data_IF_579426895893
#
_entry.id   IF_579426895893
#
_cell.length_a   1.000
_cell.length_b   1.000
_cell.length_c   1.000
_cell.angle_alpha   90.00
_cell.angle_beta   90.00
_cell.angle_gamma   90.00
#
_symmetry.space_group_name_H-M   'P 1'
#
loop_
_entity.id
_entity.type
_entity.pdbx_description
1 polymer ?
#
# COMPACT_ATOMS: atom_id res chain seq x y z
N UNK A 1 -7.34 -13.88 -6.56
CA UNK A 1 -6.19 -12.80 -7.73
C UNK A 1 -5.52 -12.01 -6.01
N UNK A 2 -4.65 -11.41 -5.71
CA UNK A 2 -4.09 -10.85 -4.84
C UNK A 2 -3.03 -9.69 -5.19
N UNK A 3 -3.43 -8.22 -4.95
CA UNK A 3 -2.11 -7.51 -5.34
C UNK A 3 -1.61 -7.12 -3.66
N UNK A 4 -0.54 -7.01 -3.25
CA UNK A 4 0.11 -7.15 -1.96
C UNK A 4 1.23 -5.43 -2.38
N UNK A 5 0.86 -4.46 -1.85
CA UNK A 5 0.58 -3.03 -2.10
C UNK A 5 1.92 -2.43 -0.78
N UNK A 6 3.33 -2.13 -0.96
CA UNK A 6 3.73 -1.74 0.35
C UNK A 6 3.72 -0.21 -0.18
N UNK A 7 3.61 0.56 0.94
CA UNK A 7 4.15 2.06 1.40
C UNK A 7 5.82 2.15 1.55
N UNK A 8 6.63 2.30 0.68
CA UNK A 8 8.07 2.60 0.89
C UNK A 8 8.78 4.10 1.13
N UNK A 9 7.67 4.76 1.92
CA UNK A 9 7.74 6.07 2.01
C UNK A 9 9.04 6.05 3.07
N UNK A 10 9.86 7.42 3.43
CA UNK A 10 10.72 7.45 4.34
C UNK A 10 10.79 7.69 5.61
N UNK A 11 9.54 7.09 5.71
CA UNK A 11 8.96 7.24 7.40
C UNK A 11 9.07 5.10 7.70
N UNK A 12 9.00 4.76 6.68
CA UNK A 12 9.33 3.39 7.12
C UNK A 12 10.76 2.83 7.13
N UNK A 13 11.43 3.64 6.91
CA UNK A 13 13.38 3.79 7.14
C UNK A 13 13.51 3.10 8.15
N UNK A 14 13.31 2.95 9.52
CA UNK A 14 13.63 2.44 10.31
C UNK A 14 13.06 0.79 10.72
N UNK A 15 11.63 0.16 9.46
CA UNK A 15 11.07 -0.55 9.67
C UNK A 15 11.49 -1.49 8.20
N UNK A 16 12.38 -0.92 7.36
CA UNK A 16 12.51 -1.54 6.20
C UNK A 16 12.31 -2.92 6.16
N UNK A 17 13.43 -3.45 7.07
CA UNK A 17 13.68 -4.80 6.85
C UNK A 17 12.39 -5.92 7.54
N UNK A 18 11.29 -5.08 8.24
CA UNK A 18 10.92 -5.85 9.03
C UNK A 18 8.95 -5.79 7.66
N UNK A 19 9.11 -4.58 7.71
CA UNK A 19 8.13 -4.51 6.24
C UNK A 19 8.19 -5.42 4.97
N UNK A 20 9.96 -5.65 4.86
CA UNK A 20 9.95 -6.45 3.76
C UNK A 20 9.92 -8.11 4.06
N UNK A 21 10.28 -8.53 5.12
CA UNK A 21 9.96 -9.46 6.17
C UNK A 21 8.28 -10.22 5.81
N UNK A 22 7.21 -9.23 6.19
CA UNK A 22 5.92 -9.32 6.37
C UNK A 22 5.18 -9.57 4.98
N UNK A 23 5.92 -8.59 4.28
CA UNK A 23 5.59 -8.61 2.74
C UNK A 23 5.96 -9.55 2.34
N UNK A 24 6.94 -10.17 2.56
CA UNK A 24 7.57 -11.97 1.99
C UNK A 24 6.37 -13.17 2.43
N UNK A 25 6.20 -13.11 4.08
CA UNK A 25 5.90 -13.70 4.66
C UNK A 25 4.42 -14.27 4.06
N UNK A 26 3.92 -13.06 3.88
CA UNK A 26 2.27 -12.95 3.17
C UNK A 26 2.63 -13.61 1.33
N UNK A 27 3.33 -13.52 0.96
CA UNK A 27 3.74 -14.17 -0.38
C UNK A 27 4.01 -15.35 -0.50
N UNK A 28 4.88 -15.91 0.24
CA UNK A 28 5.17 -17.15 0.79
C UNK A 28 3.96 -17.93 1.40
N UNK A 29 2.99 -17.55 1.93
CA UNK A 29 1.77 -18.10 2.31
C UNK A 29 0.78 -18.09 1.07
N UNK A 30 0.25 -17.04 0.48
CA UNK A 30 -0.03 -16.74 -1.21
C UNK A 30 0.35 -17.89 -2.53
N UNK A 31 1.68 -18.39 -2.46
CA UNK A 31 2.51 -19.39 -3.16
C UNK A 31 2.02 -21.01 -2.43
N UNK A 32 1.89 -20.88 -1.21
CA UNK A 32 1.80 -22.28 -0.84
C UNK A 32 0.49 -22.82 -1.23
N UNK A 33 -0.72 -21.84 -1.24
CA UNK A 33 -1.83 -22.40 -1.53
C UNK A 33 -2.42 -21.90 -3.15
N UNK A 34 -1.03 -21.40 -4.11
CA UNK A 34 -1.41 -21.46 -5.71
C UNK A 34 -2.58 -20.00 -5.82
N UNK A 35 -2.52 -19.64 -5.27
CA UNK A 35 -3.36 -18.08 -5.33
C UNK A 35 -2.25 -17.05 -5.82
N UNK A 36 -3.06 -16.82 -7.52
CA UNK A 36 -1.98 -15.67 -8.22
C UNK A 36 -1.73 -14.23 -7.18
N UNK A 37 -0.74 -13.80 -7.47
CA UNK A 37 -0.49 -12.89 -6.61
C UNK A 37 0.55 -11.65 -7.17
N UNK A 38 0.28 -10.33 -7.04
CA UNK A 38 1.80 -9.50 -7.70
C UNK A 38 2.16 -8.56 -6.17
N UNK A 39 3.23 -8.37 -5.92
CA UNK A 39 3.66 -7.55 -5.00
C UNK A 39 4.32 -6.31 -5.94
N UNK A 40 4.16 -5.02 -5.19
CA UNK A 40 4.63 -3.89 -5.29
C UNK A 40 4.86 -3.22 -4.11
N UNK A 41 5.49 -2.14 -4.59
CA UNK A 41 5.80 -1.21 -3.37
C UNK A 41 5.73 0.65 -3.95
N UNK A 42 5.31 1.72 -3.53
CA UNK A 42 5.44 2.86 -4.14
C UNK A 42 5.35 3.99 -3.53
N UNK A 43 5.95 4.69 -3.22
CA UNK A 43 6.80 6.51 -3.47
C UNK A 43 6.37 7.59 -4.03
N UNK A 44 6.39 8.37 -3.73
CA UNK A 44 5.90 9.95 -4.42
C UNK A 44 7.31 10.34 -4.47
N UNK A 45 8.02 10.84 -5.36
CA UNK A 45 9.29 11.77 -5.76
C UNK A 45 9.04 12.89 -6.94
N UNK A 46 9.66 14.25 -6.23
CA UNK A 46 9.00 15.50 -6.91
C UNK A 46 7.30 15.11 -7.43
N UNK A 47 6.74 15.61 -8.45
CA UNK A 47 5.49 15.02 -9.22
C UNK A 47 4.93 14.13 -9.45
N UNK A 48 5.69 13.22 -8.91
CA UNK A 48 5.20 11.48 -9.41
C UNK A 48 4.99 10.30 -8.88
N UNK A 49 4.12 9.63 -8.46
CA UNK A 49 4.43 8.56 -8.01
C UNK A 49 5.16 7.15 -8.37
N UNK A 50 6.05 6.56 -8.29
CA UNK A 50 6.92 5.42 -8.59
C UNK A 50 6.30 4.28 -8.02
N UNK A 51 5.95 3.23 -9.11
CA UNK A 51 5.43 1.80 -8.57
C UNK A 51 6.06 1.23 -9.14
N UNK A 52 7.10 0.64 -8.01
CA UNK A 52 8.18 -0.58 -8.15
C UNK A 52 7.33 -1.95 -7.77
N UNK A 53 7.56 -2.48 -8.90
CA UNK A 53 6.80 -4.28 -8.83
C UNK A 53 8.77 -5.15 -8.56
N UNK A 54 7.96 -6.18 -7.68
CA UNK A 54 9.10 -7.14 -7.39
C UNK A 54 8.50 -8.51 -7.73
N UNK A 55 7.31 -8.59 -8.22
CA UNK A 55 6.86 -9.74 -8.81
C UNK A 55 5.79 -9.66 -9.42
N UNK A 56 5.29 -10.06 -10.39
CA UNK A 56 3.80 -10.04 -11.56
C UNK A 56 3.05 -11.34 -10.58
N UNK A 57 1.90 -11.31 -11.30
CA UNK A 57 1.17 -12.60 -10.61
C UNK A 57 1.46 -13.96 -11.08
N UNK A 58 1.80 -14.16 -12.70
CA UNK A 58 2.06 -15.51 -12.58
C UNK A 58 3.62 -16.22 -12.52
N UNK A 59 4.22 -15.30 -11.76
CA UNK A 59 5.95 -15.80 -11.73
C UNK A 59 5.86 -16.56 -10.81
N UNK A 60 6.97 -17.59 -10.74
CA UNK A 60 7.48 -18.68 -9.72
C UNK A 60 7.83 -18.16 -8.50
N UNK A 61 7.85 -19.27 -7.35
CA UNK A 61 7.43 -18.47 -6.19
C UNK A 61 9.19 -18.11 -5.89
N UNK A 62 10.29 -18.34 -6.33
CA UNK A 62 11.74 -17.95 -7.04
C UNK A 62 11.47 -16.31 -6.91
N UNK A 63 10.92 -15.83 -7.23
CA UNK A 63 10.58 -14.39 -7.89
C UNK A 63 9.98 -13.63 -5.83
N UNK A 64 9.92 -14.08 -5.26
CA UNK A 64 9.44 -13.50 -3.97
C UNK A 64 10.85 -13.13 -3.32
N UNK A 65 11.78 -13.52 -3.85
CA UNK A 65 13.48 -12.48 -3.52
C UNK A 65 13.46 -11.44 -3.31
N UNK A 66 12.88 -11.12 -4.54
CA UNK A 66 13.01 -9.74 -4.91
C UNK A 66 12.30 -8.22 -3.61
N UNK A 67 11.53 -9.20 -3.32
CA UNK A 67 11.07 -8.64 -1.93
C UNK A 67 11.67 -7.71 -1.12
N UNK A 68 13.16 -8.59 -0.92
CA UNK A 68 14.39 -8.07 -0.09
C UNK A 68 15.38 -7.27 -0.77
N UNK A 69 14.48 -6.69 -2.05
CA UNK A 69 15.25 -5.14 -2.24
C UNK A 69 14.49 -3.89 -2.32
N UNK A 70 13.04 -3.81 -1.68
CA UNK A 70 12.77 -3.77 -1.16
C UNK A 70 13.18 -2.06 -0.05
N UNK A 71 13.20 -0.79 -0.84
CA UNK A 71 13.61 0.53 -0.49
C UNK A 71 13.21 1.74 0.04
N UNK A 72 13.05 2.41 1.16
CA UNK A 72 12.49 2.81 1.41
C UNK A 72 12.82 4.63 1.27
N UNK A 73 12.05 5.28 0.61
CA UNK A 73 12.66 7.23 0.20
C UNK A 73 11.93 7.95 0.00
N UNK A 74 11.75 8.83 0.20
CA UNK A 74 10.58 10.52 -0.09
C UNK A 74 9.72 9.86 0.54
N UNK A 75 8.09 10.86 0.05
CA UNK A 75 7.10 10.81 0.47
C UNK A 75 5.95 9.62 0.02
N UNK A 76 4.72 9.56 0.11
CA UNK A 76 3.65 8.87 -0.47
C UNK A 76 2.53 9.79 -0.39
N UNK A 77 1.87 9.13 -1.53
CA UNK A 77 0.42 9.96 -2.20
C UNK A 77 -0.41 8.43 -2.34
N UNK A 78 -1.04 8.03 -1.06
CA UNK A 78 -1.29 6.39 -1.25
C UNK A 78 -2.77 6.50 -1.76
N UNK A 79 -3.38 7.42 -1.86
CA UNK A 79 -4.91 6.84 -2.97
C UNK A 79 -4.51 7.33 -3.94
N UNK A 80 -3.50 7.78 -4.62
CA UNK A 80 -3.20 7.34 -5.98
C UNK A 80 -2.39 6.13 -6.12
N UNK A 81 -1.40 5.67 -5.42
CA UNK A 81 -0.87 4.23 -5.76
C UNK A 81 -1.92 3.27 -5.48
N UNK A 82 -3.43 3.28 -4.88
CA UNK A 82 -4.18 2.44 -4.36
C UNK A 82 -4.70 2.63 -5.66
N UNK A 83 -5.32 3.41 -6.03
CA UNK A 83 -6.34 3.60 -7.43
C UNK A 83 -5.27 3.61 -8.73
N UNK A 84 -4.03 3.73 -8.73
CA UNK A 84 -2.98 2.85 -9.73
C UNK A 84 -3.13 1.14 -10.01
N UNK A 85 -2.95 0.85 -8.68
CA UNK A 85 -3.18 -1.13 -8.28
C UNK A 85 -4.31 -1.46 -8.41
N UNK A 86 -5.37 -0.63 -7.99
CA UNK A 86 -6.67 -1.00 -8.39
C UNK A 86 -7.45 -1.08 -9.71
N UNK A 87 -6.73 -0.17 -10.60
CA UNK A 87 -7.30 -0.52 -11.96
C UNK A 87 -6.27 -1.33 -12.44
N UNK A 88 -5.46 -1.77 -12.38
CA UNK A 88 -4.98 -3.27 -13.11
C UNK A 88 -5.42 -4.10 -12.33
N UNK A 89 -5.52 -4.59 -11.19
CA UNK A 89 -6.28 -5.19 -10.32
C UNK A 89 -7.65 -6.08 -10.66
N UNK A 90 -8.20 -4.38 -11.39
CA UNK A 90 -10.22 -4.97 -12.06
C UNK A 90 -10.00 -5.54 -13.28
N UNK A 91 -8.60 -5.09 -13.98
CA UNK A 91 -8.63 -6.14 -14.80
C UNK A 91 -8.43 -7.54 -15.05
N UNK A 92 -8.33 -8.22 -14.29
CA UNK A 92 -7.74 -9.02 -13.92
C UNK A 92 -9.22 -10.05 -14.32
N UNK A 93 -9.10 -11.28 -14.83
CA UNK A 93 -10.29 -12.05 -14.70
C UNK A 93 -11.15 -12.63 -13.44
N UNK A 94 -9.88 -12.83 -12.44
CA UNK A 94 -10.59 -13.76 -10.97
C UNK A 94 -12.07 -13.17 -10.73
N UNK A 95 -12.97 -13.64 -10.43
CA UNK A 95 -14.06 -13.18 -9.63
C UNK A 95 -13.47 -12.55 -8.13
N UNK A 96 -12.54 -13.53 -7.76
CA UNK A 96 -12.17 -12.86 -6.16
C UNK A 96 -10.96 -12.03 -6.52
N UNK A 97 -10.99 -10.42 -5.99
CA UNK A 97 -10.01 -9.80 -5.66
C UNK A 97 -9.59 -9.10 -4.30
N UNK A 98 -8.19 -9.18 -3.66
CA UNK A 98 -7.75 -8.93 -2.78
C UNK A 98 -6.87 -7.74 -3.00
N UNK A 99 -6.79 -6.48 -2.07
CA UNK A 99 -5.49 -5.70 -1.90
C UNK A 99 -5.25 -5.55 -0.52
N UNK A 100 -4.17 -6.18 -0.57
CA UNK A 100 -3.16 -5.86 1.03
C UNK A 100 -2.22 -5.06 0.89
N UNK A 101 -2.47 -3.63 1.78
CA UNK A 101 -1.69 -2.64 1.56
C UNK A 101 -0.82 -2.56 2.86
N UNK A 102 0.55 -2.60 3.19
CA UNK A 102 1.01 -2.53 3.93
C UNK A 102 1.48 -1.18 4.31
N UNK A 103 1.00 -0.45 5.25
CA UNK A 103 1.55 1.30 5.35
C UNK A 103 1.25 1.24 6.94
N UNK A 104 1.92 2.42 7.25
CA UNK A 104 2.07 3.34 8.34
C UNK A 104 0.80 4.27 8.66
N UNK A 105 0.36 4.30 7.73
CA UNK A 105 -1.24 5.22 7.80
C UNK A 105 -0.70 6.61 7.63
N UNK A 106 0.15 7.08 6.89
CA UNK A 106 0.80 8.96 7.17
C UNK A 106 0.94 8.70 5.61
N UNK A 107 -0.36 8.88 4.81
CA UNK A 107 -0.10 9.60 3.91
C UNK A 107 0.39 11.08 3.75
N UNK A 108 1.75 11.19 2.93
CA UNK A 108 2.40 12.54 2.89
C UNK A 108 2.58 13.21 1.88
N UNK A 109 2.64 13.83 1.23
CA UNK A 109 3.37 14.46 0.14
C UNK A 109 3.71 16.19 0.28
N UNK A 110 4.84 16.68 0.26
CA UNK A 110 4.89 17.98 -0.30
C UNK A 110 4.79 18.68 -1.15
N UNK A 111 4.49 18.40 -2.49
CA UNK A 111 3.43 18.77 -3.44
C UNK A 111 1.87 18.87 -3.29
N UNK A 112 2.06 20.61 -3.58
CA UNK A 112 0.45 21.09 -3.48
C UNK A 112 -0.76 20.12 -4.19
N UNK A 113 -1.31 19.76 -3.24
CA UNK A 113 -2.67 18.67 -3.92
C UNK A 113 -3.69 19.52 -5.02
N UNK A 114 -3.87 20.65 -4.78
CA UNK A 114 -4.50 21.62 -5.66
C UNK A 114 -3.88 22.81 -6.26
N UNK A 115 -2.67 23.09 -7.32
CA UNK A 115 -1.99 24.34 -7.18
C UNK A 115 -3.08 25.49 -7.95
N UNK A 116 -3.92 25.32 -8.34
CA UNK A 116 -5.15 26.18 -9.16
C UNK A 116 -5.73 26.67 -7.58
N UNK A 117 -6.16 26.29 -6.52
CA UNK A 117 -6.45 26.35 -5.52
C UNK A 117 -7.02 27.69 -4.99
N UNK A 118 -7.41 28.83 -4.23
CA UNK A 118 -7.54 29.41 -3.65
C UNK A 118 -6.39 29.72 -2.67
N UNK A 119 -6.25 28.50 -1.64
CA UNK A 119 -5.44 28.86 -0.82
C UNK A 119 -4.72 26.85 -0.53
N UNK A 120 -3.74 26.96 -1.65
CA UNK A 120 -3.28 25.62 -1.83
C UNK A 120 -2.43 24.85 -0.33
N UNK A 121 -2.71 23.63 -0.33
CA UNK A 121 -2.23 22.91 0.91
C UNK A 121 -1.66 21.66 0.34
N UNK A 122 -0.31 21.27 0.98
CA UNK A 122 0.18 20.31 0.90
C UNK A 122 -0.76 19.21 0.86
N UNK A 123 -0.22 17.82 0.42
CA UNK A 123 -0.73 16.43 0.57
C UNK A 123 -0.65 15.80 2.09
N UNK A 124 -1.79 16.47 2.83
CA UNK A 124 -0.89 16.16 4.04
C UNK A 124 -2.94 15.63 4.95
N UNK A 125 -2.40 15.17 6.43
CA UNK A 125 -3.32 15.20 7.19
C UNK A 125 -4.34 14.93 6.88
N UNK A 126 -5.80 15.85 7.64
CA UNK A 126 -6.91 15.04 7.18
C UNK A 126 -7.48 14.88 5.67
N UNK A 127 -6.95 15.75 4.47
CA UNK A 127 -7.15 15.48 3.33
C UNK A 127 -6.55 14.40 2.97
N UNK A 128 -5.04 14.46 2.87
CA UNK A 128 -4.52 12.93 2.39
C UNK A 128 -5.08 12.03 2.70
N UNK A 129 -5.74 11.62 4.08
CA UNK A 129 -6.58 10.24 4.63
C UNK A 129 -7.81 10.24 4.32
N UNK A 130 -8.44 11.22 4.25
CA UNK A 130 -9.56 11.29 2.95
C UNK A 130 -9.57 10.85 1.72
N UNK A 131 -8.81 10.96 0.84
CA UNK A 131 -8.18 10.41 -0.21
C UNK A 131 -8.28 9.26 -0.54
N UNK A 132 -6.99 8.97 0.59
CA UNK A 132 -6.56 7.58 0.57
C UNK A 132 -7.54 6.98 1.40
N UNK A 133 -8.58 7.00 2.13
CA UNK A 133 -9.99 6.16 2.60
C UNK A 133 -10.96 6.00 1.21
N UNK A 134 -11.08 7.15 0.52
CA UNK A 134 -11.90 7.37 -0.86
C UNK A 134 -11.41 6.38 -1.75
N UNK A 135 -10.16 5.97 -2.16
CA UNK A 135 -10.18 4.83 -3.09
C UNK A 135 -10.49 3.64 -2.34
N UNK A 136 -10.21 3.18 -1.04
CA UNK A 136 -10.27 2.03 -0.45
C UNK A 136 -11.70 1.89 -0.36
N UNK A 137 -12.53 2.79 -0.43
CA UNK A 137 -14.48 2.80 -0.57
C UNK A 137 -14.41 2.45 -1.65
N UNK A 138 -13.98 3.11 -2.52
CA UNK A 138 -14.06 2.89 -4.47
C UNK A 138 -13.53 1.54 -4.57
N UNK A 139 -12.49 1.07 -4.30
CA UNK A 139 -12.18 -0.29 -4.31
C UNK A 139 -13.48 -1.52 -3.82
N UNK A 140 -13.60 -0.93 -2.67
CA UNK A 140 -14.91 -2.21 -1.84
C UNK A 140 -16.25 -1.82 -2.66
N UNK A 141 -16.43 -0.80 -3.10
CA UNK A 141 -17.55 -0.70 -4.49
C UNK A 141 -17.34 -1.40 -5.26
N UNK A 142 -16.76 -1.72 -5.80
CA UNK A 142 -16.28 -2.44 -6.88
C UNK A 142 -16.10 -4.19 -6.63
N UNK A 143 -16.13 -4.55 -5.97
CA UNK A 143 -16.11 -5.65 -5.13
C UNK A 143 -14.48 -6.13 -5.20
N UNK A 144 -13.68 -5.37 -4.70
CA UNK A 144 -12.58 -5.57 -4.22
C UNK A 144 -12.19 -5.82 -2.69
N UNK A 145 -12.22 -6.55 -2.28
CA UNK A 145 -12.00 -6.66 -0.70
C UNK A 145 -10.27 -6.33 -0.29
N UNK A 146 -10.43 -4.88 0.52
CA UNK A 146 -9.29 -4.41 0.92
C UNK A 146 -8.75 -4.14 2.52
N UNK A 147 -7.18 -4.57 2.81
CA UNK A 147 -7.26 -5.02 3.97
C UNK A 147 -5.85 -4.00 4.30
N UNK A 148 -5.51 -3.70 5.34
CA UNK A 148 -4.69 -2.77 5.78
C UNK A 148 -3.95 -3.71 6.52
N UNK A 149 -2.56 -3.53 6.85
CA UNK A 149 -1.71 -3.93 7.43
C UNK A 149 -0.91 -2.90 7.91
N UNK A 150 -0.77 -2.68 9.24
CA UNK A 150 -0.43 -1.65 10.18
C UNK A 150 0.76 -1.70 10.37
N UNK A 151 1.80 -1.42 9.76
CA UNK A 151 3.46 -1.12 9.94
C UNK A 151 4.10 0.15 10.61
N UNK A 152 3.11 1.05 11.42
CA UNK A 152 3.40 2.28 11.78
C UNK A 152 3.67 2.10 13.36
N UNK A 153 3.90 3.26 13.90
CA UNK A 153 3.54 3.54 15.55
C UNK A 153 2.30 3.54 15.94
N UNK A 154 2.00 3.06 16.99
CA UNK A 154 0.76 2.94 17.60
C UNK A 154 -0.08 4.78 17.74
N UNK A 155 1.11 5.41 18.05
CA UNK A 155 -0.41 7.02 17.75
C UNK A 155 -1.21 6.87 16.38
N UNK A 156 -0.55 6.44 15.10
CA UNK A 156 -1.01 6.10 14.52
C UNK A 156 -2.14 5.82 14.17
N UNK A 157 -2.22 4.34 14.71
CA UNK A 157 -3.31 3.63 14.78
C UNK A 157 -4.93 4.11 14.17
N UNK A 158 -5.37 5.10 15.24
CA UNK A 158 -6.37 5.89 14.87
C UNK A 158 -6.51 6.27 13.03
N UNK A 159 -5.46 6.47 12.64
CA UNK A 159 -5.98 7.17 10.89
C UNK A 159 -5.96 5.90 10.20
N UNK A 160 -5.02 4.61 10.80
CA UNK A 160 -5.34 3.16 9.82
C UNK A 160 -7.15 3.27 9.99
N UNK A 161 -7.25 3.10 11.25
CA UNK A 161 -8.81 2.80 11.25
C UNK A 161 -9.69 3.59 10.43
N UNK A 162 -9.38 5.11 9.67
CA UNK A 162 -9.97 6.39 9.30
C UNK A 162 -9.98 5.29 7.92
N UNK A 163 -8.78 4.66 7.26
CA UNK A 163 -8.73 4.40 6.15
C UNK A 163 -9.26 3.29 5.51
N UNK A 164 -8.42 2.16 7.01
CA UNK A 164 -9.92 0.97 6.49
C UNK A 164 -10.72 0.25 7.30
N UNK A 165 -11.43 1.26 8.55
CA UNK A 165 -12.47 0.79 9.46
C UNK A 165 -12.08 -0.72 9.94
N UNK A 166 -12.36 -1.37 10.33
CA UNK A 166 -12.20 -2.87 11.39
C UNK A 166 -11.32 -3.42 10.21
N UNK A 167 -11.07 -3.46 9.00
CA UNK A 167 -10.64 -4.09 8.29
C UNK A 167 -9.28 -4.00 7.85
N UNK A 168 -8.72 -4.53 8.97
CA UNK A 168 -6.90 -4.08 9.21
C UNK A 168 -6.43 -4.78 10.09
N UNK A 169 -4.91 -5.44 9.96
CA UNK A 169 -4.21 -6.04 10.83
C UNK A 169 -3.14 -5.39 11.91
N UNK A 170 -3.02 -5.14 12.85
CA UNK A 170 -1.61 -4.64 13.52
C UNK A 170 -0.68 -5.45 13.83
N UNK A 171 0.31 -5.26 13.38
CA UNK A 171 1.81 -6.19 13.97
C UNK A 171 2.34 -5.47 14.64
N UNK A 172 2.57 -6.16 15.92
CA UNK A 172 3.25 -5.58 16.85
C UNK A 172 4.42 -6.01 16.50
N UNK A 173 5.75 -5.64 17.01
CA UNK A 173 7.42 -6.08 16.98
C UNK A 173 7.06 -7.45 17.46
N UNK A 174 7.58 -8.34 16.00
CA UNK A 174 8.01 -9.64 16.73
C UNK A 174 8.93 -9.55 17.05
N UNK A 175 9.33 -9.85 18.90
CA UNK A 175 10.27 -9.77 19.29
C UNK A 175 10.86 -11.16 19.56
#
# INVERSE_FOLDING_TARGET
VVDVLIDASGSQMKRQGDVALQAYIISEALSNVDIPYRVMSFCTFWDYTIMHRFRRYDDPRSENDNIFNYVTSSNNRDGLAIRTAGYDLLQREEEKKIMIILSDGRPYDVIINRPNAKNPEPYQGKAAIADTATEVRRLRNLDVSVLGVFAGEEKDLATEKKIFGKDFAYIRDIA
#
